data_IF_082520415833
#
_entry.id   IF_082520415833
#
_cell.length_a   1.000
_cell.length_b   1.000
_cell.length_c   1.000
_cell.angle_alpha   90.00
_cell.angle_beta   90.00
_cell.angle_gamma   90.00
#
_symmetry.space_group_name_H-M   'P 1'
#
loop_
_entity.id
_entity.type
_entity.pdbx_description
1 polymer ?
#
# COMPACT_ATOMS: atom_id res chain seq x y z
N UNK A 1 38.94 59.00 -11.74
CA UNK A 1 37.98 59.47 -13.34
C UNK A 1 37.20 60.44 -12.90
N UNK A 2 36.77 61.96 -13.24
CA UNK A 2 35.61 62.66 -12.83
C UNK A 2 34.43 61.97 -13.72
N UNK A 3 33.12 61.39 -12.42
CA UNK A 3 32.04 60.76 -12.67
C UNK A 3 30.98 61.71 -13.66
N UNK A 4 31.03 60.85 -14.75
CA UNK A 4 30.22 62.01 -15.84
C UNK A 4 28.69 61.83 -15.43
N UNK A 5 28.29 63.11 -15.16
CA UNK A 5 26.84 63.34 -14.57
C UNK A 5 26.17 63.01 -15.77
N UNK A 6 26.20 61.69 -16.11
CA UNK A 6 24.73 61.44 -16.94
C UNK A 6 23.22 62.22 -17.01
N UNK A 7 23.07 62.22 -15.39
CA UNK A 7 21.54 63.39 -15.30
C UNK A 7 22.02 64.26 -16.10
N UNK A 8 22.92 65.41 -16.10
CA UNK A 8 22.82 66.93 -15.92
C UNK A 8 22.68 66.48 -17.65
N UNK A 9 23.96 65.79 -18.43
CA UNK A 9 23.93 65.69 -19.82
C UNK A 9 22.11 65.04 -20.87
N UNK A 10 22.00 64.05 -19.82
CA UNK A 10 20.17 64.09 -20.32
C UNK A 10 19.53 65.58 -20.33
N UNK A 11 19.52 65.92 -18.78
CA UNK A 11 18.71 67.36 -19.00
C UNK A 11 19.14 68.36 -20.00
N UNK A 12 20.29 68.43 -20.23
CA UNK A 12 20.65 69.53 -21.41
C UNK A 12 20.18 68.96 -23.20
N UNK A 13 20.63 67.52 -23.22
CA UNK A 13 19.82 66.77 -24.28
C UNK A 13 18.38 67.10 -24.47
N UNK A 14 17.52 66.79 -23.52
CA UNK A 14 16.46 66.95 -23.65
C UNK A 14 16.04 68.50 -23.97
N UNK A 15 16.41 69.72 -23.23
CA UNK A 15 16.19 70.99 -23.05
C UNK A 15 16.32 71.00 -24.66
N UNK A 16 17.34 71.12 -25.13
CA UNK A 16 17.74 70.85 -26.94
C UNK A 16 16.72 70.20 -27.45
N UNK A 17 16.29 69.43 -27.38
CA UNK A 17 15.53 68.47 -28.48
C UNK A 17 14.07 69.37 -28.06
N UNK A 18 13.57 69.82 -27.08
CA UNK A 18 12.16 70.23 -26.74
C UNK A 18 12.10 72.07 -27.48
N UNK A 19 13.41 72.93 -27.29
CA UNK A 19 13.69 73.67 -27.95
C UNK A 19 13.84 73.92 -29.40
N UNK A 20 14.17 72.58 -29.86
CA UNK A 20 14.31 72.50 -31.44
C UNK A 20 13.09 72.13 -31.82
N UNK A 21 12.09 71.57 -31.14
CA UNK A 21 10.75 71.05 -31.33
C UNK A 21 10.12 71.96 -31.20
N UNK A 22 10.25 72.98 -30.64
CA UNK A 22 9.34 74.39 -30.44
C UNK A 22 9.45 75.45 -31.49
N UNK A 23 10.92 75.66 -31.89
CA UNK A 23 11.58 76.42 -32.85
C UNK A 23 11.12 75.58 -34.63
N UNK A 24 11.12 74.57 -34.32
CA UNK A 24 10.62 74.03 -35.65
C UNK A 24 8.73 73.95 -35.89
N UNK A 25 8.24 74.37 -34.63
CA UNK A 25 7.07 74.77 -34.36
C UNK A 25 6.12 75.95 -35.05
N UNK A 26 7.35 76.98 -34.98
CA UNK A 26 7.23 78.51 -35.16
C UNK A 26 8.45 79.09 -35.54
N UNK A 27 8.70 79.02 -36.68
CA UNK A 27 10.02 79.46 -37.26
C UNK A 27 10.09 81.20 -37.71
N UNK A 28 8.88 81.61 -37.62
CA UNK A 28 8.85 83.12 -37.56
C UNK A 28 9.30 84.05 -36.77
N UNK A 29 9.44 83.08 -34.94
CA UNK A 29 9.72 83.74 -33.83
C UNK A 29 11.12 84.29 -33.71
N UNK A 30 11.97 85.21 -33.89
CA UNK A 30 13.31 85.79 -33.57
C UNK A 30 13.64 85.35 -32.18
N UNK A 31 13.21 84.90 -30.97
CA UNK A 31 13.24 84.63 -29.74
C UNK A 31 13.08 82.96 -30.12
N UNK A 32 12.65 82.80 -30.86
CA UNK A 32 13.13 80.74 -30.88
C UNK A 32 14.38 80.48 -31.24
N UNK A 33 14.69 80.95 -32.28
CA UNK A 33 16.61 80.86 -32.81
C UNK A 33 17.46 80.85 -31.85
N UNK A 34 17.10 82.13 -31.11
CA UNK A 34 17.96 81.96 -29.83
C UNK A 34 18.31 81.44 -28.51
N UNK A 35 16.86 80.69 -28.76
CA UNK A 35 16.58 79.71 -27.26
C UNK A 35 17.27 78.47 -27.28
N UNK A 36 17.05 78.21 -29.04
CA UNK A 36 17.61 77.05 -29.35
C UNK A 36 19.07 77.17 -29.75
N UNK A 37 19.96 78.18 -29.86
CA UNK A 37 21.04 78.22 -30.25
C UNK A 37 21.58 78.32 -29.00
N UNK A 38 21.41 78.96 -27.66
CA UNK A 38 21.57 79.13 -26.41
C UNK A 38 21.68 77.41 -25.81
N UNK A 39 20.62 76.24 -25.92
CA UNK A 39 20.39 74.98 -25.59
C UNK A 39 21.14 74.47 -26.54
N UNK A 40 21.50 74.58 -27.58
CA UNK A 40 22.70 73.94 -28.09
C UNK A 40 23.92 73.84 -28.06
N UNK A 41 24.08 75.51 -27.43
CA UNK A 41 25.31 75.67 -27.21
C UNK A 41 26.12 74.54 -25.66
N UNK A 42 24.58 75.01 -24.76
CA UNK A 42 24.43 73.80 -23.53
C UNK A 42 24.94 72.50 -23.47
N UNK A 43 24.33 72.08 -24.89
CA UNK A 43 24.19 71.15 -24.76
C UNK A 43 25.70 70.50 -25.14
N UNK A 44 26.20 71.38 -26.00
CA UNK A 44 27.87 71.08 -27.06
C UNK A 44 28.72 71.37 -25.42
N UNK A 45 28.16 72.42 -24.53
CA UNK A 45 29.20 72.61 -23.44
C UNK A 45 29.51 71.36 -22.40
N UNK A 46 28.60 70.62 -22.47
CA UNK A 46 28.38 69.10 -21.73
C UNK A 46 29.10 68.11 -22.56
N UNK A 47 29.24 67.86 -24.12
CA UNK A 47 30.06 67.29 -24.46
C UNK A 47 31.21 67.41 -24.90
N UNK A 48 31.68 68.67 -25.04
CA UNK A 48 32.69 69.04 -25.86
C UNK A 48 34.43 68.54 -25.43
N UNK A 49 34.35 68.13 -24.27
CA UNK A 49 35.71 67.17 -24.21
C UNK A 49 35.87 65.62 -23.85
N UNK A 50 34.47 65.32 -23.05
CA UNK A 50 33.88 64.09 -22.45
C UNK A 50 33.52 63.16 -23.64
N UNK A 51 33.14 63.58 -24.84
CA UNK A 51 32.90 62.98 -26.06
C UNK A 51 33.56 61.70 -26.04
N UNK A 52 34.59 61.26 -25.78
CA UNK A 52 35.26 60.17 -25.25
C UNK A 52 35.29 59.11 -24.20
N UNK A 53 35.28 60.34 -22.99
CA UNK A 53 34.50 59.53 -21.87
C UNK A 53 33.17 58.67 -21.67
N UNK A 54 32.59 59.44 -22.69
CA UNK A 54 30.66 59.14 -22.55
C UNK A 54 30.49 57.94 -22.92
N UNK A 55 31.75 58.17 -24.60
CA UNK A 55 31.37 56.80 -25.30
C UNK A 55 32.20 55.30 -24.81
N UNK A 56 33.19 55.95 -23.82
CA UNK A 56 33.78 54.73 -22.92
C UNK A 56 33.14 54.14 -21.87
N UNK A 57 32.82 55.27 -21.16
CA UNK A 57 31.68 54.36 -20.27
C UNK A 57 30.15 53.64 -20.40
N UNK A 58 29.62 54.52 -21.89
CA UNK A 58 28.86 53.55 -22.68
C UNK A 58 28.98 52.17 -23.42
N UNK A 59 30.12 52.49 -23.71
CA UNK A 59 30.85 50.96 -24.49
C UNK A 59 31.13 49.57 -23.13
N UNK A 60 31.22 50.71 -22.33
CA UNK A 60 31.95 49.44 -20.61
C UNK A 60 30.51 49.32 -20.08
N UNK A 61 29.41 49.90 -20.08
CA UNK A 61 27.95 49.34 -19.59
C UNK A 61 27.66 48.34 -20.59
N UNK A 62 27.88 49.00 -21.68
CA UNK A 62 27.05 47.90 -22.85
C UNK A 62 27.61 46.51 -23.19
N UNK A 63 29.29 46.23 -23.13
CA UNK A 63 29.93 44.92 -22.43
C UNK A 63 29.55 44.40 -21.34
N UNK A 64 29.20 45.03 -19.82
CA UNK A 64 28.64 44.31 -18.73
C UNK A 64 27.27 43.91 -19.20
N UNK A 65 26.57 44.55 -19.45
CA UNK A 65 24.99 44.04 -20.18
C UNK A 65 25.18 42.58 -20.89
N UNK A 66 26.06 42.43 -21.91
CA UNK A 66 26.06 41.72 -22.88
C UNK A 66 27.02 40.54 -21.85
N UNK A 67 28.06 40.66 -21.34
CA UNK A 67 28.28 39.78 -20.41
C UNK A 67 27.14 39.23 -19.39
N UNK A 68 26.43 40.11 -18.97
CA UNK A 68 25.23 39.62 -18.34
C UNK A 68 23.96 38.83 -19.10
N UNK A 69 23.83 38.94 -20.00
CA UNK A 69 22.98 38.55 -20.98
C UNK A 69 23.35 36.73 -21.40
N UNK A 70 24.55 36.69 -21.90
CA UNK A 70 25.12 35.63 -21.84
C UNK A 70 25.31 34.31 -20.73
N UNK A 71 25.13 35.39 -19.57
CA UNK A 71 25.50 34.19 -18.59
C UNK A 71 24.25 33.68 -17.85
N UNK A 72 23.11 34.56 -18.19
CA UNK A 72 21.69 34.67 -18.32
C UNK A 72 21.09 33.35 -18.98
N UNK A 73 21.32 33.62 -20.17
CA UNK A 73 21.09 32.33 -21.42
C UNK A 73 21.87 30.81 -21.28
N UNK A 74 23.14 31.42 -20.32
CA UNK A 74 23.81 29.93 -20.16
C UNK A 74 23.05 29.13 -19.10
N UNK A 75 22.45 30.25 -17.65
CA UNK A 75 21.77 29.64 -16.57
C UNK A 75 20.39 28.70 -17.25
N UNK A 76 19.63 29.65 -18.41
CA UNK A 76 18.73 29.07 -18.69
C UNK A 76 18.61 27.88 -19.14
N UNK A 77 19.83 27.40 -19.96
CA UNK A 77 20.26 26.69 -21.18
C UNK A 77 20.11 25.05 -19.30
N UNK A 78 21.14 25.38 -18.80
CA UNK A 78 21.12 24.67 -18.08
C UNK A 78 19.93 23.91 -16.99
N UNK A 79 19.30 25.13 -16.56
CA UNK A 79 17.75 24.83 -16.04
C UNK A 79 17.03 23.91 -17.05
N UNK A 80 17.00 24.44 -18.18
CA UNK A 80 15.98 23.75 -19.52
C UNK A 80 16.41 21.93 -19.56
N UNK A 81 18.15 22.17 -19.34
CA UNK A 81 18.52 20.10 -19.39
C UNK A 81 18.39 19.79 -18.00
N UNK A 82 17.89 20.33 -17.03
CA UNK A 82 17.54 20.20 -15.46
C UNK A 82 16.00 19.43 -15.79
N UNK A 83 15.21 20.88 -16.07
CA UNK A 83 14.17 20.16 -16.26
C UNK A 83 13.89 19.35 -17.54
N UNK A 84 14.44 18.88 -18.25
CA UNK A 84 14.35 17.99 -18.90
C UNK A 84 14.49 16.51 -18.39
N UNK A 85 15.32 16.16 -17.71
CA UNK A 85 15.86 15.40 -17.08
C UNK A 85 14.46 15.00 -16.18
N UNK A 86 14.27 15.61 -15.17
CA UNK A 86 13.17 15.62 -14.08
C UNK A 86 11.95 15.51 -14.54
N UNK A 87 11.75 15.69 -16.02
CA UNK A 87 10.56 15.54 -16.98
C UNK A 87 10.43 14.03 -16.76
N UNK A 88 11.45 13.31 -17.64
CA UNK A 88 11.83 12.09 -17.98
C UNK A 88 11.92 10.93 -16.54
N UNK A 89 12.62 11.49 -15.47
CA UNK A 89 12.14 10.67 -14.26
C UNK A 89 11.35 10.30 -13.61
N UNK A 90 9.96 11.96 -13.74
CA UNK A 90 9.04 11.80 -13.24
C UNK A 90 7.88 10.54 -13.89
N UNK A 91 8.55 11.01 -15.24
CA UNK A 91 7.77 9.83 -16.28
C UNK A 91 7.56 8.42 -15.92
N UNK A 92 9.11 7.89 -15.48
CA UNK A 92 9.14 6.97 -15.09
C UNK A 92 8.74 6.33 -14.08
N UNK A 93 8.67 7.16 -13.11
CA UNK A 93 8.39 7.12 -11.37
C UNK A 93 6.53 6.84 -11.63
N UNK A 94 5.82 7.65 -12.73
CA UNK A 94 4.49 7.47 -12.82
C UNK A 94 4.47 6.03 -13.62
N UNK A 95 5.14 5.39 -14.60
CA UNK A 95 4.87 4.62 -15.04
C UNK A 95 4.86 3.26 -14.11
N UNK A 96 6.18 3.07 -13.69
CA UNK A 96 5.97 2.32 -12.27
C UNK A 96 5.10 2.19 -10.96
N UNK A 97 4.91 3.71 -10.72
CA UNK A 97 3.56 3.70 -10.06
C UNK A 97 1.78 3.04 -10.49
N UNK A 98 1.64 3.27 -11.57
CA UNK A 98 1.03 2.64 -12.46
C UNK A 98 0.90 1.06 -12.31
N UNK A 99 1.91 0.62 -12.96
CA UNK A 99 2.60 -0.76 -12.57
C UNK A 99 2.19 -1.45 -11.46
N UNK A 100 2.98 -0.90 -10.34
CA UNK A 100 2.45 -1.24 -8.85
C UNK A 100 0.89 -1.25 -8.86
N UNK A 101 0.32 -0.46 -9.00
CA UNK A 101 -1.03 -0.28 -9.21
C UNK A 101 -1.93 -1.43 -9.87
N UNK A 102 -1.39 -1.58 -11.16
CA UNK A 102 -2.20 -2.76 -11.14
C UNK A 102 -1.50 -4.37 -11.26
N UNK A 103 -0.23 -4.30 -10.68
CA UNK A 103 0.19 -5.25 -9.99
C UNK A 103 -0.40 -5.64 -7.90
N UNK A 104 -0.99 -4.69 -7.75
CA UNK A 104 -1.73 -4.43 -6.38
C UNK A 104 -3.30 -5.00 -6.26
N UNK A 105 -3.65 -4.64 -7.86
CA UNK A 105 -4.96 -4.60 -8.46
C UNK A 105 -4.97 -6.48 -8.59
N UNK A 106 -4.30 -6.90 -9.36
CA UNK A 106 -4.09 -8.24 -10.01
C UNK A 106 -3.82 -9.18 -8.86
N UNK A 107 -2.77 -8.56 -7.47
CA UNK A 107 -2.29 -9.66 -6.59
C UNK A 107 -3.95 -9.67 -5.37
N UNK A 108 -4.73 -8.46 -5.47
CA UNK A 108 -6.10 -8.38 -4.89
C UNK A 108 -7.24 -9.10 -5.55
N UNK A 109 -6.87 -9.85 -6.81
CA UNK A 109 -7.47 -10.69 -7.28
C UNK A 109 -7.31 -11.95 -7.13
N UNK A 110 -6.38 -12.75 -6.22
CA UNK A 110 -6.15 -13.41 -4.94
C UNK A 110 -7.98 -14.19 -4.65
N UNK A 111 -8.23 -15.19 -5.48
CA UNK A 111 -9.36 -16.19 -5.35
C UNK A 111 -8.67 -17.45 -5.12
N UNK A 112 -8.63 -18.41 -4.45
CA UNK A 112 -8.74 -20.10 -4.75
C UNK A 112 -10.47 -20.34 -5.00
N UNK A 113 -10.74 -21.53 -6.01
CA UNK A 113 -11.81 -21.78 -6.42
C UNK A 113 -12.72 -22.01 -4.30
N UNK A 114 -11.67 -22.97 -3.84
CA UNK A 114 -12.44 -23.26 -2.58
C UNK A 114 -11.45 -22.66 -1.28
N UNK A 115 -12.76 -22.04 -0.59
CA UNK A 115 -12.01 -21.58 1.15
C UNK A 115 -10.68 -22.03 1.40
N UNK A 116 -9.70 -21.78 1.20
CA UNK A 116 -8.66 -22.86 2.60
C UNK A 116 -8.70 -23.17 3.57
N UNK A 117 -9.59 -22.72 4.06
CA UNK A 117 -9.80 -22.96 6.09
C UNK A 117 -11.20 -23.65 5.90
N UNK A 118 -11.90 -23.07 5.30
CA UNK A 118 -13.65 -23.65 5.86
C UNK A 118 -13.84 -24.48 4.11
N UNK A 119 -13.45 -24.69 3.38
CA UNK A 119 -13.32 -26.38 2.48
C UNK A 119 -14.30 -25.38 1.90
N UNK A 120 -15.31 -24.45 1.65
CA UNK A 120 -16.31 -23.78 0.85
C UNK A 120 -16.17 -23.16 -0.48
N UNK A 121 -17.19 -23.17 -1.21
CA UNK A 121 -16.91 -22.88 -2.51
C UNK A 121 -16.76 -21.58 -2.90
N UNK A 122 -16.25 -21.11 -3.45
CA UNK A 122 -16.12 -19.73 -4.09
C UNK A 122 -17.62 -19.36 -4.63
N UNK A 123 -18.54 -18.17 -4.16
CA UNK A 123 -19.72 -17.82 -4.70
C UNK A 123 -19.42 -16.59 -5.39
N UNK A 124 -18.82 -15.20 -5.27
CA UNK A 124 -18.68 -14.67 -5.87
C UNK A 124 -18.07 -13.16 -5.29
N UNK A 125 -17.84 -11.94 -6.17
CA UNK A 125 -16.66 -10.71 -5.70
C UNK A 125 -18.03 -9.65 -5.15
N UNK A 126 -17.92 -9.43 -3.79
CA UNK A 126 -18.89 -8.64 -2.61
C UNK A 126 -17.96 -7.15 -2.59
N UNK A 127 -18.35 -6.34 -2.48
CA UNK A 127 -17.66 -4.94 -1.81
C UNK A 127 -18.41 -4.41 -0.39
N UNK A 128 -16.68 -5.02 0.19
CA UNK A 128 -16.56 -4.76 1.49
C UNK A 128 -16.65 -3.37 2.21
N UNK A 129 -16.94 -2.66 2.89
CA UNK A 129 -17.32 -1.42 3.34
C UNK A 129 -15.68 -1.22 3.92
N UNK A 130 -14.61 -1.96 4.23
CA UNK A 130 -13.52 -1.77 5.14
C UNK A 130 -12.06 -2.11 4.14
N UNK A 131 -13.09 -3.14 3.49
CA UNK A 131 -11.79 -4.36 2.95
C UNK A 131 -11.61 -4.12 1.29
N UNK A 132 -12.86 -3.09 0.49
CA UNK A 132 -12.96 -2.97 -0.73
C UNK A 132 -13.54 -4.20 -1.53
N UNK A 133 -13.31 -4.72 -2.62
CA UNK A 133 -14.30 -5.72 -3.37
C UNK A 133 -13.23 -7.31 -3.13
N UNK A 134 -14.27 -7.82 -2.12
CA UNK A 134 -13.36 -9.41 -1.63
C UNK A 134 -14.64 -10.65 -2.10
N UNK A 135 -13.77 -11.49 -2.39
CA UNK A 135 -14.15 -13.08 -2.93
C UNK A 135 -14.51 -13.53 -1.54
N UNK A 136 -15.85 -13.98 -1.92
CA UNK A 136 -16.85 -14.37 -0.76
C UNK A 136 -17.38 -15.99 -1.12
N UNK A 137 -17.36 -16.85 0.11
CA UNK A 137 -17.41 -18.46 -0.33
C UNK A 137 -18.36 -18.80 0.67
N UNK A 138 -19.55 -20.25 -0.29
CA UNK A 138 -20.20 -20.08 0.56
C UNK A 138 -21.36 -20.56 -0.67
N UNK A 139 -22.57 -20.08 -0.07
CA UNK A 139 -24.03 -20.18 -1.55
C UNK A 139 -24.34 -19.01 -1.14
N UNK A 140 -26.13 -19.52 -1.92
CA UNK A 140 -26.93 -18.18 -2.45
C UNK A 140 -27.42 -17.39 -1.29
N UNK A 141 -27.41 -18.31 0.01
CA UNK A 141 -28.46 -17.91 1.22
C UNK A 141 -26.72 -16.94 1.87
N UNK A 142 -25.85 -17.53 2.06
CA UNK A 142 -25.27 -16.98 3.26
C UNK A 142 -23.84 -17.05 2.26
N UNK A 143 -22.67 -15.74 1.99
CA UNK A 143 -20.94 -16.34 1.83
C UNK A 143 -20.31 -15.58 2.90
N UNK A 144 -19.03 -15.83 2.86
CA UNK A 144 -18.36 -15.89 3.92
C UNK A 144 -16.98 -15.38 3.22
N UNK A 145 -16.21 -14.00 4.05
CA UNK A 145 -15.12 -14.27 3.40
C UNK A 145 -13.82 -14.92 3.74
N UNK A 146 -12.65 -14.93 3.11
CA UNK A 146 -11.57 -16.01 3.59
C UNK A 146 -11.20 -16.06 5.14
N UNK A 147 -11.55 -16.60 6.12
CA UNK A 147 -10.96 -16.65 7.69
C UNK A 147 -9.89 -15.80 8.02
N UNK A 148 -9.43 -15.31 8.84
CA UNK A 148 -8.49 -14.36 9.02
C UNK A 148 -8.10 -14.56 10.65
N UNK A 149 -6.72 -14.99 11.19
CA UNK A 149 -6.77 -15.43 12.45
C UNK A 149 -6.32 -14.02 13.06
N UNK A 150 -6.86 -13.78 14.15
CA UNK A 150 -6.73 -12.95 15.20
C UNK A 150 -5.25 -12.90 16.48
N UNK A 151 -5.09 -11.38 16.96
CA UNK A 151 -3.94 -12.45 17.92
C UNK A 151 -3.82 -13.11 19.20
N UNK A 152 -5.29 -13.75 19.03
CA UNK A 152 -5.59 -15.12 20.17
C UNK A 152 -5.42 -16.56 19.35
N UNK A 153 -5.13 -16.38 18.23
CA UNK A 153 -5.42 -17.33 17.09
C UNK A 153 -6.29 -18.04 16.76
N UNK A 154 -7.62 -17.64 17.24
CA UNK A 154 -8.93 -17.58 16.64
C UNK A 154 -8.82 -17.66 15.26
N UNK A 155 -9.71 -17.74 14.63
CA UNK A 155 -9.89 -17.30 12.88
C UNK A 155 -11.72 -17.20 12.92
N UNK A 156 -11.96 -15.77 12.10
CA UNK A 156 -13.18 -15.32 12.07
C UNK A 156 -13.39 -14.37 10.70
N UNK A 157 -14.62 -14.85 10.53
CA UNK A 157 -14.72 -13.89 8.68
C UNK A 157 -15.85 -13.55 8.77
N UNK A 158 -15.90 -12.68 8.19
CA UNK A 158 -17.20 -11.49 8.08
C UNK A 158 -18.34 -12.50 6.91
N UNK A 159 -19.92 -12.69 7.17
CA UNK A 159 -21.11 -12.71 6.45
C UNK A 159 -21.44 -11.90 6.10
N UNK A 160 -21.75 -12.39 4.73
CA UNK A 160 -22.77 -10.93 3.60
C UNK A 160 -24.04 -12.26 3.37
N UNK A 161 -25.21 -11.54 4.10
CA UNK A 161 -26.70 -12.14 4.18
C UNK A 161 -27.46 -11.64 2.92
N UNK A 162 -27.95 -12.86 2.09
CA UNK A 162 -27.93 -12.03 0.79
C UNK A 162 -29.49 -11.97 0.99
N UNK A 163 -30.26 -12.26 1.45
CA UNK A 163 -31.44 -12.19 1.95
C UNK A 163 -31.78 -10.99 2.35
N UNK A 164 -31.02 -10.47 3.42
CA UNK A 164 -31.27 -8.86 4.03
C UNK A 164 -30.44 -8.22 2.74
N UNK A 165 -29.38 -8.45 2.48
CA UNK A 165 -28.25 -8.01 1.18
C UNK A 165 -27.41 -6.88 1.70
N UNK A 166 -26.76 -7.46 2.96
CA UNK A 166 -25.84 -6.38 3.85
C UNK A 166 -24.75 -7.59 4.26
N UNK A 167 -24.06 -6.96 4.92
CA UNK A 167 -22.30 -7.87 5.84
C UNK A 167 -23.15 -7.47 7.58
N UNK A 168 -23.53 -8.94 7.94
CA UNK A 168 -23.37 -8.70 9.21
C UNK A 168 -22.56 -9.34 10.27
N UNK A 169 -22.73 -9.19 11.80
CA UNK A 169 -21.26 -9.22 12.39
C UNK A 169 -20.53 -10.89 12.27
N UNK A 170 -19.24 -10.94 12.77
CA UNK A 170 -18.21 -11.60 12.39
C UNK A 170 -18.91 -12.74 12.95
N UNK A 171 -18.98 -14.14 12.02
CA UNK A 171 -19.04 -15.90 12.37
C UNK A 171 -17.84 -15.99 12.76
N UNK A 172 -17.19 -16.79 13.98
CA UNK A 172 -16.23 -17.74 14.54
C UNK A 172 -16.91 -18.80 13.55
N UNK A 173 -16.00 -19.43 12.66
CA UNK A 173 -16.03 -20.58 12.07
C UNK A 173 -15.74 -21.83 13.19
N UNK A 174 -15.67 -21.73 14.41
CA UNK A 174 -14.97 -22.40 15.16
C UNK A 174 -13.27 -23.19 15.57
N UNK A 175 -12.64 -22.86 14.44
CA UNK A 175 -11.75 -23.30 13.88
C UNK A 175 -10.55 -23.00 14.81
N UNK A 176 -9.91 -23.88 14.93
CA UNK A 176 -8.47 -23.41 15.96
C UNK A 176 -7.57 -24.01 15.45
N UNK A 177 -6.01 -23.59 15.17
CA UNK A 177 -4.88 -23.75 14.59
C UNK A 177 -4.78 -25.30 16.10
N UNK A 178 -4.39 -26.07 15.43
CA UNK A 178 -3.80 -27.42 15.95
C UNK A 178 -2.26 -27.44 15.87
N UNK A 179 -1.58 -27.59 16.77
CA UNK A 179 0.04 -27.17 16.57
C UNK A 179 -0.02 -28.61 15.91
N UNK A 180 1.42 -29.35 15.70
CA UNK A 180 1.80 -30.51 14.75
C UNK A 180 1.99 -31.11 15.86
N UNK A 181 2.54 -30.99 17.71
CA UNK A 181 2.64 -31.38 18.24
C UNK A 181 1.05 -32.27 19.01
N UNK A 182 0.17 -31.60 19.08
CA UNK A 182 -1.29 -32.16 19.42
C UNK A 182 -1.65 -33.08 18.26
N UNK A 183 -1.42 -32.43 16.80
CA UNK A 183 -2.21 -33.10 15.86
C UNK A 183 -1.02 -34.43 15.89
N UNK A 184 -0.10 -34.82 16.27
CA UNK A 184 1.06 -36.58 16.64
C UNK A 184 -0.39 -37.10 17.53
N UNK A 185 -0.45 -36.45 18.88
CA UNK A 185 -0.67 -36.87 20.11
C UNK A 185 -2.40 -37.89 19.75
N UNK A 186 -3.22 -36.70 18.92
CA UNK A 186 -4.69 -37.46 17.60
C UNK A 186 -4.25 -38.52 16.80
N UNK A 187 -3.56 -38.38 16.48
CA UNK A 187 -3.12 -39.33 15.60
C UNK A 187 -2.79 -41.03 16.44
N UNK A 188 -1.62 -40.42 17.37
CA UNK A 188 -1.32 -41.77 18.48
C UNK A 188 -2.65 -42.32 19.18
N UNK A 189 -3.49 -41.47 19.79
CA UNK A 189 -4.62 -41.72 20.29
C UNK A 189 -5.93 -42.39 19.65
N UNK A 190 -5.86 -42.08 18.25
CA UNK A 190 -6.90 -42.65 17.72
C UNK A 190 -6.40 -44.39 16.65
N UNK A 191 -5.16 -44.30 17.01
CA UNK A 191 -4.40 -45.43 16.76
C UNK A 191 -4.70 -46.17 17.63
N UNK A 192 -4.43 -46.07 18.89
CA UNK A 192 -4.83 -46.58 20.44
C UNK A 192 -6.53 -46.74 20.56
N UNK A 193 -7.36 -45.89 20.05
CA UNK A 193 -8.78 -46.59 19.84
C UNK A 193 -8.82 -48.10 19.06
N UNK A 194 -8.17 -47.19 17.65
CA UNK A 194 -8.43 -48.51 17.03
C UNK A 194 -8.30 -49.52 17.45
N UNK A 195 -6.59 -49.87 17.85
CA UNK A 195 -6.01 -51.28 19.02
C UNK A 195 -7.18 -51.67 19.86
N UNK A 196 -7.43 -50.40 20.52
CA UNK A 196 -8.32 -51.18 21.66
C UNK A 196 -9.89 -51.86 21.16
N UNK A 197 -10.10 -51.21 20.01
CA UNK A 197 -11.51 -51.48 19.48
C UNK A 197 -12.13 -52.59 18.89
N UNK A 198 -10.48 -53.11 18.34
CA UNK A 198 -10.23 -54.74 17.44
C UNK A 198 -9.66 -55.89 18.76
N UNK A 199 -9.39 -55.40 20.22
CA UNK A 199 -9.07 -56.72 21.10
C UNK A 199 -10.65 -57.30 21.27
N UNK A 200 -10.65 -58.46 20.53
CA UNK A 200 -11.61 -59.31 21.59
C UNK A 200 -11.47 -60.33 22.96
N UNK A 201 -12.10 -60.53 23.74
CA UNK A 201 -11.79 -61.55 24.36
C UNK A 201 -12.91 -62.88 24.32
N UNK A 202 -11.19 -63.64 24.36
CA UNK A 202 -11.94 -65.03 24.53
C UNK A 202 -12.58 -65.90 25.86
N UNK A 203 -13.69 -66.28 25.58
CA UNK A 203 -14.18 -66.54 26.87
C UNK A 203 -13.82 -67.97 26.90
N UNK A 204 -13.67 -68.63 28.34
CA UNK A 204 -13.63 -69.96 28.54
C UNK A 204 -14.66 -71.16 28.61
N UNK A 205 -14.14 -72.05 28.08
CA UNK A 205 -15.10 -73.01 28.08
C UNK A 205 -16.17 -73.05 29.54
N UNK A 206 -17.65 -73.28 29.28
CA UNK A 206 -18.61 -73.20 30.07
C UNK A 206 -18.66 -74.68 30.48
N UNK A 207 -18.06 -74.73 31.65
CA UNK A 207 -18.68 -75.71 32.68
C UNK A 207 -19.91 -76.44 33.08
N UNK A 208 -20.36 -77.45 33.50
CA UNK A 208 -21.42 -78.28 34.05
C UNK A 208 -21.43 -77.11 35.60
N UNK A 209 -22.63 -77.07 36.16
CA UNK A 209 -22.87 -76.45 37.50
C UNK A 209 -23.11 -77.67 38.82
N UNK A 210 -22.03 -78.39 38.87
CA UNK A 210 -21.86 -79.71 39.51
C UNK A 210 -20.73 -79.34 40.73
N UNK A 211 -21.14 -79.17 41.62
CA UNK A 211 -20.74 -79.41 43.06
C UNK A 211 -21.25 -78.97 44.28
N UNK A 212 -22.87 -78.96 44.69
CA UNK A 212 -23.34 -79.12 45.90
C UNK A 212 -24.15 -79.93 45.60
N UNK A 213 -24.23 -80.66 46.97
CA UNK A 213 -25.04 -81.91 47.55
C UNK A 213 -26.62 -81.64 47.45
N UNK A 214 -26.79 -80.71 47.40
CA UNK A 214 -28.70 -80.17 47.65
C UNK A 214 -29.46 -79.11 46.44
N UNK A 215 -28.83 -79.46 45.54
CA UNK A 215 -29.49 -79.01 44.07
C UNK A 215 -30.26 -79.95 42.99
N UNK A 216 -31.74 -79.50 43.07
CA UNK A 216 -32.56 -80.59 42.29
C UNK A 216 -32.25 -80.87 41.02
N UNK A 217 -32.94 -82.06 40.26
CA UNK A 217 -31.70 -82.46 38.93
C UNK A 217 -32.33 -81.71 37.95
N UNK A 218 -33.33 -80.64 37.87
CA UNK A 218 -33.76 -79.67 36.74
C UNK A 218 -32.22 -78.68 36.25
N UNK A 219 -31.41 -78.90 37.00
CA UNK A 219 -29.93 -77.79 36.81
C UNK A 219 -28.80 -78.68 36.24
N UNK A 220 -29.14 -79.73 36.11
CA UNK A 220 -27.48 -80.07 35.42
C UNK A 220 -27.36 -80.10 34.18
N UNK A 221 -28.16 -79.46 33.27
CA UNK A 221 -27.60 -78.98 32.17
C UNK A 221 -27.44 -77.36 31.87
N UNK A 222 -27.14 -76.70 32.85
CA UNK A 222 -26.92 -74.80 33.25
C UNK A 222 -25.19 -74.91 32.99
N UNK A 223 -24.87 -75.20 32.10
CA UNK A 223 -23.77 -74.67 31.63
C UNK A 223 -23.33 -72.71 32.15
N UNK A 224 -22.45 -72.85 33.08
CA UNK A 224 -21.75 -71.53 33.62
C UNK A 224 -19.91 -71.53 33.29
N UNK A 225 -19.69 -70.39 33.22
CA UNK A 225 -18.20 -69.96 33.24
C UNK A 225 -17.49 -69.73 34.78
N UNK A 226 -16.63 -70.13 35.06
CA UNK A 226 -15.72 -70.25 36.37
C UNK A 226 -15.01 -69.02 36.13
N UNK A 227 -15.65 -68.27 37.29
CA UNK A 227 -15.58 -66.71 37.97
C UNK A 227 -13.98 -66.35 37.51
N UNK A 228 -13.16 -67.48 38.21
CA UNK A 228 -11.58 -67.25 37.99
C UNK A 228 -10.79 -67.46 36.62
N UNK A 229 -11.56 -68.28 36.08
CA UNK A 229 -11.24 -68.25 34.50
C UNK A 229 -11.77 -67.44 33.98
N UNK A 230 -12.44 -66.52 34.21
CA UNK A 230 -13.21 -65.23 33.35
C UNK A 230 -12.37 -64.01 33.62
N UNK A 231 -12.10 -63.91 35.29
CA UNK A 231 -11.32 -62.82 35.94
C UNK A 231 -9.73 -63.16 35.04
N UNK A 232 -9.37 -64.27 34.67
CA UNK A 232 -8.20 -64.28 34.49
C UNK A 232 -7.91 -64.05 32.78
N UNK A 233 -9.25 -64.28 31.83
CA UNK A 233 -8.98 -64.18 30.17
C UNK A 233 -9.58 -62.68 30.52
N UNK A 234 -9.86 -61.29 31.46
CA UNK A 234 -10.43 -59.85 31.43
C UNK A 234 -8.91 -59.80 31.79
N UNK A 235 -8.24 -59.85 32.72
CA UNK A 235 -6.68 -60.05 32.97
C UNK A 235 -5.81 -59.75 31.82
N UNK A 236 -5.74 -61.23 31.02
CA UNK A 236 -4.95 -61.08 30.07
C UNK A 236 -5.07 -59.77 28.92
N UNK A 237 -6.80 -59.88 28.69
CA UNK A 237 -6.89 -58.41 27.83
C UNK A 237 -6.36 -57.12 28.22
N UNK A 238 -5.75 -57.19 29.43
CA UNK A 238 -5.45 -55.73 29.93
C UNK A 238 -6.54 -55.04 30.75
N UNK A 239 -7.73 -55.60 30.77
CA UNK A 239 -8.60 -54.95 31.18
C UNK A 239 -8.70 -55.27 32.86
N UNK A 240 -9.21 -53.85 33.68
CA UNK A 240 -8.64 -53.50 34.80
C UNK A 240 -10.42 -53.71 35.43
N UNK A 241 -10.48 -54.66 36.86
CA UNK A 241 -11.83 -54.51 37.46
C UNK A 241 -12.04 -53.90 37.94
N UNK A 242 -12.99 -53.12 38.42
CA UNK A 242 -13.39 -52.31 39.75
C UNK A 242 -14.14 -53.00 41.03
N UNK A 243 -13.52 -53.04 41.88
CA UNK A 243 -14.22 -54.03 43.34
C UNK A 243 -13.77 -54.97 44.13
N UNK A 244 -12.45 -55.42 43.45
CA UNK A 244 -11.20 -55.63 44.49
C UNK A 244 -10.96 -54.74 45.66
#
# INVERSE_FOLDING_TARGET
MNKIDYQALRKAAQNYQSTLAWYQSIPDSPNAERDCDAALAAFKHHIRHREVDIISGLLDELDEKQQYIKSRDQENEDIALTVGKLRVELEEVKQHAEELSETNAVRNQWRPDICPITGRAFFMWIEHPTLGNVPTYGGPLDSYTIPTKDGDGEFSCERYDHDFGGWVESECPGLYLIDDKEQCRVYELEERVKELDAREISLPERSSMLHRTDFNEAYHTVMAYKVSEVIAAIRVAGIRIKGE
#
